data_IF_932127217934
#
_entry.id   IF_932127217934
#
_cell.length_a   1.000
_cell.length_b   1.000
_cell.length_c   1.000
_cell.angle_alpha   90.00
_cell.angle_beta   90.00
_cell.angle_gamma   90.00
#
_symmetry.space_group_name_H-M   'P 1'
#
loop_
_entity.id
_entity.type
_entity.pdbx_description
1 polymer ?
#
# COMPACT_ATOMS: atom_id res chain seq x y z
N UNK A 1 -25.06 -6.30 -17.71
CA UNK A 1 -24.11 -5.23 -18.06
C UNK A 1 -22.22 -5.97 -17.94
N UNK A 2 -21.66 -6.59 -18.81
CA UNK A 2 -20.29 -6.73 -18.09
C UNK A 2 -19.65 -6.07 -17.26
N UNK A 3 -19.25 -6.44 -16.43
CA UNK A 3 -18.32 -5.88 -15.11
C UNK A 3 -16.66 -5.58 -15.66
N UNK A 4 -16.51 -4.19 -15.69
CA UNK A 4 -14.99 -3.59 -16.54
C UNK A 4 -14.21 -4.22 -15.15
N UNK A 5 -14.46 -4.40 -13.87
CA UNK A 5 -13.34 -4.36 -13.15
C UNK A 5 -14.35 -5.03 -11.74
N UNK A 6 -13.86 -5.39 -10.71
CA UNK A 6 -14.44 -5.35 -9.50
C UNK A 6 -13.81 -4.77 -8.38
N UNK A 7 -13.82 -4.04 -7.14
CA UNK A 7 -13.30 -3.65 -5.80
C UNK A 7 -14.22 -3.27 -5.44
N UNK A 8 -14.30 -3.81 -3.94
CA UNK A 8 -15.10 -3.24 -2.78
C UNK A 8 -14.15 -3.17 -1.59
N UNK A 9 -13.04 -2.79 -1.24
CA UNK A 9 -12.01 -2.92 -0.24
C UNK A 9 -12.09 -2.05 0.60
N UNK A 10 -12.85 -0.94 0.21
CA UNK A 10 -13.52 0.64 0.99
C UNK A 10 -14.80 0.83 1.04
N UNK A 11 -14.79 1.41 2.62
CA UNK A 11 -16.59 2.24 2.02
C UNK A 11 -17.18 2.89 1.41
N UNK A 12 -16.32 3.56 0.32
CA UNK A 12 -17.36 4.45 -0.02
C UNK A 12 -17.35 3.90 -1.61
N UNK A 13 -17.17 2.25 -1.58
CA UNK A 13 -17.96 1.37 -2.60
C UNK A 13 -19.28 1.80 -3.02
N UNK A 14 -19.16 1.41 -4.83
CA UNK A 14 -20.97 2.00 -5.56
C UNK A 14 -21.64 1.08 -4.93
N UNK A 15 -22.68 1.79 -4.24
CA UNK A 15 -23.88 0.84 -4.16
C UNK A 15 -23.74 0.16 -2.58
N UNK A 16 -22.61 -0.09 -1.90
CA UNK A 16 -22.08 -0.73 -0.78
C UNK A 16 -21.77 -1.71 -1.42
N UNK A 17 -21.89 -2.32 -2.53
CA UNK A 17 -21.91 -3.89 -3.35
C UNK A 17 -20.45 -3.88 -4.21
N UNK A 18 -20.31 -2.80 -4.41
CA UNK A 18 -18.80 -3.26 -5.31
C UNK A 18 -18.68 -2.01 -6.78
N UNK A 19 -17.40 -1.69 -6.29
CA UNK A 19 -17.40 -0.90 -8.12
C UNK A 19 -17.13 -1.43 -9.20
N UNK A 20 -17.51 -1.62 -10.16
CA UNK A 20 -18.32 -2.48 -11.41
C UNK A 20 -17.64 -1.82 -12.73
N UNK A 21 -17.61 -0.92 -12.84
CA UNK A 21 -17.52 0.81 -13.89
C UNK A 21 -15.95 0.93 -13.99
N UNK A 22 -15.56 1.87 -12.70
CA UNK A 22 -14.43 2.34 -12.13
C UNK A 22 -14.78 3.14 -10.62
N UNK A 23 -14.06 2.86 -9.84
CA UNK A 23 -13.62 3.46 -8.23
C UNK A 23 -14.38 4.68 -8.30
N UNK A 24 -15.36 4.64 -7.50
CA UNK A 24 -15.71 5.58 -6.56
C UNK A 24 -14.72 7.00 -6.22
N UNK A 25 -13.27 6.31 -6.32
CA UNK A 25 -11.98 6.95 -6.08
C UNK A 25 -11.20 7.52 -6.70
N UNK A 26 -12.16 7.13 -8.15
CA UNK A 26 -11.59 7.74 -9.23
C UNK A 26 -10.53 6.41 -10.23
N UNK A 27 -10.33 5.32 -9.52
CA UNK A 27 -9.56 4.13 -9.93
C UNK A 27 -10.19 3.67 -11.48
N UNK A 28 -9.41 3.60 -12.26
CA UNK A 28 -9.89 2.83 -14.04
C UNK A 28 -9.46 1.68 -13.94
N UNK A 29 -10.46 0.41 -14.80
CA UNK A 29 -10.64 -0.50 -14.89
C UNK A 29 -9.22 -1.59 -15.17
N UNK A 30 -8.49 -0.70 -15.67
CA UNK A 30 -6.89 -1.32 -15.95
C UNK A 30 -5.79 -1.15 -14.84
N UNK A 31 -6.01 -0.10 -14.00
CA UNK A 31 -5.44 -0.02 -12.82
C UNK A 31 -6.02 -0.92 -11.76
N UNK A 32 -7.12 -0.90 -11.50
CA UNK A 32 -7.76 -2.16 -10.88
C UNK A 32 -7.04 -3.83 -11.36
N UNK A 33 -7.19 -4.40 -12.63
CA UNK A 33 -6.41 -5.40 -13.08
C UNK A 33 -5.49 -5.73 -12.97
N UNK A 34 -4.66 -4.12 -13.23
CA UNK A 34 -2.73 -5.04 -12.30
C UNK A 34 -2.75 -4.42 -11.09
N UNK A 35 -3.68 -3.81 -10.21
CA UNK A 35 -3.78 -3.97 -8.37
C UNK A 35 -3.97 -5.71 -8.45
N UNK A 36 -4.91 -6.04 -9.06
CA UNK A 36 -5.02 -8.00 -8.87
C UNK A 36 -4.22 -8.68 -8.93
N UNK A 37 -3.73 -8.32 -10.35
CA UNK A 37 -2.43 -9.26 -10.96
C UNK A 37 -1.27 -8.53 -9.51
N UNK A 38 -0.96 -8.08 -9.34
CA UNK A 38 0.27 -7.39 -8.51
C UNK A 38 0.10 -8.11 -7.35
N UNK A 39 -1.10 -8.24 -6.49
CA UNK A 39 -1.70 -9.17 -5.05
C UNK A 39 -1.42 -11.05 -5.85
N UNK A 40 -1.68 -11.34 -6.59
CA UNK A 40 -1.89 -12.49 -7.22
C UNK A 40 0.02 -13.08 -7.58
N UNK A 41 0.55 -12.45 -7.97
CA UNK A 41 2.26 -12.43 -8.00
C UNK A 41 2.76 -12.08 -6.83
N UNK A 42 2.37 -11.37 -5.93
CA UNK A 42 2.93 -11.22 -4.29
C UNK A 42 2.25 -12.52 -3.64
N UNK A 43 1.45 -13.10 -3.72
CA UNK A 43 0.81 -14.58 -3.07
C UNK A 43 1.79 -15.38 -3.68
N UNK A 44 2.19 -15.52 -4.90
CA UNK A 44 2.91 -16.88 -5.42
C UNK A 44 4.59 -16.73 -5.13
N UNK A 45 4.89 -15.20 -5.08
CA UNK A 45 6.38 -15.30 -4.59
C UNK A 45 6.45 -15.35 -2.96
N UNK A 46 4.82 -15.09 -1.91
CA UNK A 46 5.02 -15.05 -0.73
C UNK A 46 4.70 -16.80 -0.37
N UNK A 47 4.42 -17.56 -1.26
CA UNK A 47 4.21 -19.33 -1.06
C UNK A 47 5.60 -19.85 -1.11
N UNK A 48 6.70 -19.01 -1.88
CA UNK A 48 8.05 -19.56 -2.36
C UNK A 48 8.79 -19.22 -1.11
N UNK A 49 8.89 -17.81 0.02
CA UNK A 49 9.18 -17.16 0.74
C UNK A 49 8.66 -17.76 2.04
N UNK A 50 7.77 -18.62 2.13
CA UNK A 50 6.80 -19.41 2.98
C UNK A 50 7.54 -20.56 3.47
N UNK A 51 7.86 -21.25 1.92
CA UNK A 51 8.54 -22.49 1.53
C UNK A 51 10.12 -22.24 2.27
N UNK A 52 10.61 -21.48 1.96
CA UNK A 52 11.92 -21.25 2.09
C UNK A 52 12.18 -20.85 3.47
N UNK A 53 11.23 -20.98 4.35
CA UNK A 53 11.63 -20.52 5.45
C UNK A 53 11.16 -22.11 6.54
N UNK A 54 10.56 -22.67 5.97
CA UNK A 54 9.67 -24.13 6.13
C UNK A 54 11.14 -24.79 6.51
N UNK A 55 11.93 -24.45 5.28
CA UNK A 55 13.26 -25.65 4.89
C UNK A 55 14.37 -24.87 5.57
N UNK A 56 14.25 -23.73 6.41
CA UNK A 56 14.91 -23.33 6.97
C UNK A 56 16.22 -22.06 6.68
N UNK A 57 15.56 -21.51 5.50
CA UNK A 57 16.33 -20.64 4.25
C UNK A 57 15.67 -19.23 4.79
N UNK A 58 16.46 -18.22 5.09
CA UNK A 58 16.84 -17.04 5.30
C UNK A 58 15.86 -16.49 4.31
N UNK A 59 14.89 -15.41 4.50
CA UNK A 59 14.48 -14.52 3.21
C UNK A 59 15.01 -13.20 4.03
N UNK A 60 15.58 -12.54 2.60
CA UNK A 60 16.00 -11.17 2.95
C UNK A 60 15.53 -10.11 2.92
N UNK A 61 15.68 -9.07 4.03
CA UNK A 61 14.57 -7.95 3.80
C UNK A 61 14.40 -7.12 2.53
N UNK A 62 15.06 -6.83 1.85
CA UNK A 62 14.89 -6.66 0.45
C UNK A 62 13.37 -7.28 0.01
N UNK A 63 13.50 -8.54 0.06
CA UNK A 63 12.42 -9.09 -0.06
C UNK A 63 11.25 -8.94 0.24
N UNK A 64 11.45 -9.58 2.18
CA UNK A 64 10.49 -8.90 2.74
C UNK A 64 9.76 -7.57 2.32
N UNK A 65 10.28 -6.17 2.28
CA UNK A 65 10.47 -4.99 1.86
C UNK A 65 9.74 -4.90 0.29
N UNK A 66 9.58 -5.73 -0.09
CA UNK A 66 9.04 -5.78 -1.86
C UNK A 66 7.68 -6.03 -1.74
N UNK A 67 7.83 -7.21 -0.63
CA UNK A 67 6.41 -7.95 -0.87
C UNK A 67 4.98 -7.03 0.32
N UNK A 68 5.72 -6.15 1.19
CA UNK A 68 5.33 -5.10 1.82
C UNK A 68 4.90 -3.79 0.93
N UNK A 69 5.43 -3.65 0.09
CA UNK A 69 5.27 -2.47 -0.87
C UNK A 69 4.20 -2.88 -1.58
N UNK A 70 4.35 -3.68 -1.99
CA UNK A 70 3.18 -4.48 -3.04
C UNK A 70 1.95 -4.14 -2.74
N UNK A 71 1.44 -4.80 -1.27
CA UNK A 71 0.34 -4.76 -0.87
C UNK A 71 0.28 -3.56 -0.34
N UNK A 72 1.18 -2.45 -0.19
CA UNK A 72 0.87 -1.27 0.48
C UNK A 72 0.53 0.12 -0.85
N UNK A 73 0.88 -0.60 -2.27
CA UNK A 73 0.83 0.35 -3.57
C UNK A 73 -0.31 0.02 -4.04
N UNK A 74 -1.18 -1.30 -3.56
CA UNK A 74 -2.55 -1.77 -3.68
C UNK A 74 -3.74 -1.02 -2.59
N UNK A 75 -3.55 -0.55 -1.69
CA UNK A 75 -4.15 -0.02 -1.03
C UNK A 75 -5.15 1.12 -2.06
N UNK A 76 -6.04 1.27 -1.26
CA UNK A 76 -7.48 2.19 -1.89
C UNK A 76 -6.88 3.61 -1.95
N UNK A 77 -6.59 4.20 -3.20
CA UNK A 77 -6.48 5.04 -3.68
C UNK A 77 -5.40 5.97 -3.29
N UNK A 78 -4.05 4.65 -3.16
CA UNK A 78 -2.63 4.81 -2.67
C UNK A 78 -1.98 5.05 -4.28
N UNK A 79 -1.72 4.46 -5.33
CA UNK A 79 -1.40 4.39 -6.28
C UNK A 79 -2.24 4.17 -7.80
N UNK A 80 -2.62 5.23 -8.74
CA UNK A 80 -3.07 4.72 -9.59
C UNK A 80 -2.19 5.09 -11.03
N UNK A 81 -0.93 4.72 -10.74
CA UNK A 81 0.23 5.07 -12.20
C UNK A 81 0.04 2.98 -12.62
N UNK A 82 -0.66 3.04 -13.34
CA UNK A 82 -0.54 1.47 -14.58
C UNK A 82 0.96 1.24 -14.91
N UNK A 83 1.95 2.24 -15.12
CA UNK A 83 3.53 1.93 -15.47
C UNK A 83 4.03 1.15 -14.31
N UNK A 84 3.91 1.87 -13.04
CA UNK A 84 4.65 1.78 -11.56
C UNK A 84 3.86 0.60 -11.24
N UNK A 85 2.92 0.49 -11.34
CA UNK A 85 2.42 -1.14 -10.95
C UNK A 85 2.95 -1.85 -11.97
N UNK A 86 2.41 -2.30 -13.11
CA UNK A 86 3.56 -3.28 -13.89
C UNK A 86 4.98 -3.51 -13.66
N UNK A 87 5.54 -2.24 -13.64
CA UNK A 87 7.60 -2.25 -13.31
C UNK A 87 7.48 -3.10 -11.57
N UNK A 88 6.77 -3.27 -11.03
CA UNK A 88 6.38 -3.74 -9.71
C UNK A 88 6.00 -5.73 -9.94
N UNK A 89 5.34 -5.44 -11.12
CA UNK A 89 5.05 -6.98 -11.39
C UNK A 89 5.85 -7.69 -12.02
N UNK A 90 6.68 -6.75 -12.94
CA UNK A 90 7.87 -7.57 -13.69
C UNK A 90 9.51 -7.64 -12.59
N UNK A 91 9.10 -6.79 -11.85
CA UNK A 91 10.38 -7.15 -10.37
C UNK A 91 9.72 -8.72 -9.49
N UNK A 92 8.54 -8.09 -8.75
CA UNK A 92 8.75 -9.47 -7.83
C UNK A 92 8.90 -10.92 -8.79
N UNK A 93 8.11 -10.74 -10.08
CA UNK A 93 8.35 -12.62 -10.94
C UNK A 93 10.40 -12.59 -10.64
N UNK A 94 10.56 -11.19 -10.93
CA UNK A 94 12.25 -11.50 -11.13
C UNK A 94 12.91 -12.12 -10.21
N UNK A 95 12.55 -11.52 -8.54
CA UNK A 95 12.74 -12.10 -7.49
C UNK A 95 12.08 -13.51 -6.98
N UNK A 96 10.48 -13.40 -7.68
CA UNK A 96 10.26 -15.04 -7.45
C UNK A 96 11.18 -16.04 -8.06
N UNK A 97 11.40 -15.71 -9.49
CA UNK A 97 12.45 -16.81 -10.52
C UNK A 97 13.54 -17.16 -9.54
N UNK A 98 14.38 -16.40 -8.68
CA UNK A 98 15.49 -16.72 -8.09
C UNK A 98 15.33 -17.41 -6.90
N UNK A 99 14.48 -16.89 -6.27
CA UNK A 99 14.30 -17.65 -4.98
C UNK A 99 13.47 -18.99 -5.20
N UNK A 100 12.55 -19.20 -6.19
CA UNK A 100 11.68 -20.92 -6.58
C UNK A 100 13.13 -21.70 -6.74
N UNK A 101 14.03 -21.31 -7.46
CA UNK A 101 15.37 -22.01 -7.62
C UNK A 101 16.31 -22.78 -6.31
N UNK A 102 16.08 -21.89 -5.00
CA UNK A 102 16.43 -22.28 -3.72
C UNK A 102 15.68 -23.16 -3.19
N UNK A 103 14.43 -23.71 -3.45
CA UNK A 103 13.59 -24.54 -2.61
C UNK A 103 13.68 -25.60 -2.79
N UNK A 104 13.73 -26.50 -2.11
CA UNK A 104 13.64 -27.98 -2.27
C UNK A 104 12.68 -28.80 -2.74
N UNK A 105 11.59 -28.70 -2.01
CA UNK A 105 10.25 -29.04 -2.42
C UNK A 105 8.76 -28.30 -2.95
N UNK A 106 9.28 -28.19 -4.42
CA UNK A 106 8.00 -27.63 -4.51
C UNK A 106 6.70 -28.25 -5.06
N UNK A 107 6.76 -29.61 -4.47
CA UNK A 107 5.30 -30.25 -4.98
C UNK A 107 3.76 -29.59 -3.86
N UNK A 108 3.84 -28.62 -2.97
CA UNK A 108 2.97 -28.41 -2.34
C UNK A 108 3.15 -26.86 -2.73
N UNK A 109 3.39 -26.12 -3.62
CA UNK A 109 3.72 -24.86 -4.10
C UNK A 109 2.21 -24.69 -5.14
N UNK A 110 1.04 -23.43 -4.83
CA UNK A 110 0.17 -23.01 -5.71
C UNK A 110 0.89 -22.36 -7.30
N UNK A 111 0.07 -22.66 -8.30
CA UNK A 111 0.33 -21.73 -9.33
C UNK A 111 0.80 -20.44 -9.71
N UNK A 112 0.35 -19.80 -8.69
CA UNK A 112 0.96 -18.64 -8.64
C UNK A 112 2.51 -18.46 -8.46
N UNK A 113 2.91 -19.78 -7.73
CA UNK A 113 4.61 -20.06 -7.69
C UNK A 113 5.22 -19.91 -8.78
N UNK A 114 4.94 -20.51 -9.99
CA UNK A 114 4.94 -20.92 -10.93
C UNK A 114 4.71 -19.86 -12.18
N UNK A 115 3.21 -19.33 -12.43
CA UNK A 115 2.85 -18.81 -13.24
C UNK A 115 3.76 -17.03 -13.87
N UNK A 116 4.17 -17.02 -15.00
CA UNK A 116 5.49 -16.18 -15.60
C UNK A 116 4.99 -15.61 -16.73
N UNK A 117 5.01 -14.41 -16.91
CA UNK A 117 5.23 -13.91 -18.23
C UNK A 117 6.34 -13.95 -19.24
N UNK A 118 7.58 -14.62 -18.86
CA UNK A 118 8.62 -15.42 -20.18
C UNK A 118 8.42 -16.30 -20.56
N UNK A 119 8.23 -16.38 -22.02
CA UNK A 119 8.37 -16.81 -23.58
C UNK A 119 9.07 -17.98 -23.45
N UNK A 120 8.40 -19.18 -24.04
CA UNK A 120 9.74 -20.24 -24.50
C UNK A 120 11.48 -19.56 -24.74
N UNK A 121 11.53 -18.01 -25.13
CA UNK A 121 12.22 -17.94 -25.70
C UNK A 121 13.11 -17.03 -24.30
N UNK A 122 12.75 -16.98 -23.51
CA UNK A 122 13.05 -16.07 -22.71
C UNK A 122 12.55 -13.84 -22.50
N UNK A 123 11.88 -13.94 -23.75
CA UNK A 123 11.42 -13.03 -23.87
C UNK A 123 10.98 -12.48 -22.77
N UNK A 124 9.81 -11.05 -22.32
CA UNK A 124 8.77 -10.46 -21.97
C UNK A 124 7.55 -11.36 -23.01
N UNK A 125 6.81 -11.22 -22.64
CA UNK A 125 5.26 -11.41 -23.17
C UNK A 125 4.71 -10.03 -23.56
N UNK A 126 3.83 -9.94 -24.34
CA UNK A 126 3.42 -8.26 -24.45
C UNK A 126 2.03 -7.86 -23.12
N UNK A 127 1.94 -7.10 -22.45
CA UNK A 127 0.86 -6.48 -21.51
C UNK A 127 -0.40 -7.31 -21.36
N UNK A 128 -0.38 -7.50 -22.96
CA UNK A 128 -2.24 -8.33 -23.20
C UNK A 128 -2.08 -9.67 -22.01
N UNK A 129 -0.91 -10.74 -22.35
CA UNK A 129 -0.46 -11.80 -20.89
C UNK A 129 -1.17 -11.40 -19.83
N UNK A 130 -0.63 -9.47 -19.49
CA UNK A 130 -0.90 -9.56 -17.93
C UNK A 130 -2.59 -9.03 -17.55
N UNK A 131 -3.15 -8.61 -18.74
CA UNK A 131 -4.30 -7.90 -18.56
C UNK A 131 -5.22 -9.77 -18.55
N UNK A 132 -5.00 -10.62 -19.35
CA UNK A 132 -5.50 -11.68 -19.23
C UNK A 132 -5.32 -12.08 -18.07
N UNK A 133 -4.34 -12.87 -17.35
CA UNK A 133 -4.15 -13.25 -16.26
C UNK A 133 -4.85 -12.46 -15.35
N UNK A 134 -4.91 -11.23 -15.32
CA UNK A 134 -5.37 -10.23 -13.96
C UNK A 134 -7.07 -10.65 -14.02
N UNK A 135 -7.77 -11.00 -15.01
CA UNK A 135 -8.95 -11.79 -15.24
C UNK A 135 -9.40 -12.86 -14.53
N UNK A 136 -8.28 -13.68 -14.30
CA UNK A 136 -8.47 -15.36 -13.58
C UNK A 136 -7.64 -14.74 -12.38
N UNK A 137 -6.99 -13.70 -11.97
CA UNK A 137 -6.80 -13.96 -10.43
C UNK A 137 -7.74 -12.10 -9.40
N UNK A 138 -8.61 -11.78 -10.15
CA UNK A 138 -9.04 -10.99 -9.69
C UNK A 138 -9.71 -11.23 -8.67
N UNK A 139 -10.17 -10.56 -7.99
CA UNK A 139 -11.57 -11.11 -6.52
C UNK A 139 -12.88 -11.71 -6.70
N UNK A 140 -13.21 -11.88 -7.92
CA UNK A 140 -14.87 -12.83 -8.48
C UNK A 140 -13.79 -14.41 -8.53
N UNK A 141 -12.57 -14.06 -8.87
CA UNK A 141 -12.36 -15.49 -9.04
C UNK A 141 -12.97 -16.25 -8.31
N UNK A 142 -12.56 -16.52 -6.42
CA UNK A 142 -13.21 -17.63 -5.90
C UNK A 142 -14.86 -17.23 -6.05
N UNK A 143 -15.31 -18.27 -6.08
CA UNK A 143 -17.05 -18.61 -6.78
C UNK A 143 -17.66 -18.62 -5.56
N UNK A 144 -17.54 -19.37 -4.15
CA UNK A 144 -17.99 -19.19 -2.97
C UNK A 144 -17.37 -17.86 -2.68
N UNK A 145 -18.58 -17.26 -1.95
CA UNK A 145 -18.75 -16.06 -1.31
C UNK A 145 -18.66 -15.89 -0.37
N UNK A 146 -18.98 -16.57 0.70
CA UNK A 146 -18.26 -17.04 2.13
C UNK A 146 -16.77 -16.87 1.86
N UNK A 147 -16.05 -18.02 1.23
CA UNK A 147 -14.95 -18.11 0.99
C UNK A 147 -13.92 -16.99 0.60
N UNK A 148 -14.63 -16.77 -0.35
CA UNK A 148 -14.06 -14.86 -0.94
C UNK A 148 -14.33 -13.97 0.25
N UNK A 149 -15.21 -13.67 0.92
CA UNK A 149 -15.15 -12.55 1.47
C UNK A 149 -14.45 -12.80 2.55
N UNK A 150 -14.04 -13.89 2.98
CA UNK A 150 -12.51 -14.33 4.01
C UNK A 150 -11.24 -14.02 3.69
N UNK A 151 -10.88 -14.59 2.24
CA UNK A 151 -10.07 -14.24 1.86
C UNK A 151 -9.18 -12.62 1.24
N UNK A 152 -10.63 -12.19 1.40
CA UNK A 152 -10.58 -10.88 0.82
C UNK A 152 -10.10 -9.72 1.95
N UNK A 153 -10.98 -10.45 3.38
CA UNK A 153 -10.80 -9.71 4.35
C UNK A 153 -9.30 -9.60 4.92
N UNK A 154 -9.16 -11.07 4.90
CA UNK A 154 -7.44 -11.00 5.32
C UNK A 154 -6.52 -10.36 4.24
N UNK A 155 -6.41 -10.32 2.97
CA UNK A 155 -6.07 -9.98 1.84
C UNK A 155 -5.86 -8.30 2.32
N UNK A 156 -7.06 -7.67 2.60
CA UNK A 156 -7.43 -6.11 3.09
C UNK A 156 -6.52 -5.92 4.52
N UNK A 157 -6.88 -6.80 5.51
CA UNK A 157 -6.14 -6.52 6.84
C UNK A 157 -4.50 -7.10 6.66
N UNK A 158 -4.44 -7.62 5.44
CA UNK A 158 -2.76 -7.34 5.57
C UNK A 158 -2.16 -6.45 4.61
N UNK A 159 -2.79 -5.83 4.08
CA UNK A 159 -2.52 -4.25 3.49
C UNK A 159 -2.36 -3.75 4.08
N UNK A 160 -3.56 -3.32 5.22
CA UNK A 160 -3.26 -2.55 6.01
C UNK A 160 -2.17 -2.53 6.99
N UNK A 161 -1.89 -4.21 7.86
CA UNK A 161 -0.33 -4.49 7.90
C UNK A 161 1.09 -4.01 7.67
N UNK A 162 0.58 -3.88 5.92
CA UNK A 162 2.03 -3.46 5.27
C UNK A 162 2.04 -1.85 5.14
N UNK A 163 1.27 -1.51 5.35
CA UNK A 163 1.05 0.07 5.48
C UNK A 163 1.49 0.44 7.08
N UNK A 164 1.24 -0.32 7.70
CA UNK A 164 2.08 0.13 9.15
C UNK A 164 3.48 0.04 8.91
N UNK A 165 3.84 -1.61 8.78
CA UNK A 165 5.18 -2.02 8.35
C UNK A 165 5.80 -0.65 7.47
N UNK A 166 5.66 -0.51 6.23
CA UNK A 166 6.25 0.42 5.68
C UNK A 166 6.46 1.82 6.06
N UNK A 167 5.59 2.31 7.22
CA UNK A 167 6.16 3.29 7.29
C UNK A 167 7.24 3.21 9.14
N UNK A 168 6.82 2.07 9.72
CA UNK A 168 7.76 1.94 9.90
C UNK A 168 9.66 1.26 9.77
N UNK A 169 9.46 0.52 8.74
CA UNK A 169 10.57 -0.08 7.41
C UNK A 169 11.38 1.46 7.54
N UNK A 170 11.00 2.43 6.94
CA UNK A 170 11.24 4.02 6.59
C UNK A 170 12.34 4.18 7.82
N UNK A 171 12.11 4.12 9.10
CA UNK A 171 12.30 4.69 10.51
C UNK A 171 13.05 3.72 10.89
N UNK A 172 13.51 2.46 10.10
CA UNK A 172 14.34 1.30 10.55
C UNK A 172 14.05 0.60 11.66
N UNK A 173 13.03 0.40 11.56
CA UNK A 173 12.05 -0.42 12.39
C UNK A 173 11.41 -1.83 11.69
N UNK A 174 12.19 -2.93 11.97
CA UNK A 174 11.87 -4.40 11.42
C UNK A 174 11.11 -4.93 12.25
N UNK A 175 10.22 -6.24 11.91
CA UNK A 175 9.72 -7.46 12.84
C UNK A 175 10.25 -8.51 11.75
N UNK A 176 10.57 -9.86 12.11
CA UNK A 176 10.70 -10.43 10.88
C UNK A 176 9.90 -11.75 11.01
N UNK A 177 8.82 -11.82 12.63
CA UNK A 177 7.73 -12.65 12.51
C UNK A 177 6.60 -11.81 12.14
N UNK A 178 6.30 -10.42 11.88
CA UNK A 178 6.06 -9.72 11.04
C UNK A 178 5.55 -9.87 9.76
N UNK A 179 7.19 -10.12 8.87
CA UNK A 179 6.89 -10.03 7.29
C UNK A 179 6.88 -11.94 7.29
N UNK A 180 7.15 -12.51 8.39
CA UNK A 180 6.75 -14.17 8.15
C UNK A 180 5.35 -14.19 8.24
N UNK A 181 4.73 -13.84 8.87
CA UNK A 181 3.25 -14.04 9.06
C UNK A 181 2.50 -13.75 7.89
N UNK A 182 3.02 -12.07 7.68
CA UNK A 182 2.07 -11.32 6.58
C UNK A 182 2.18 -12.23 5.30
N UNK A 183 3.28 -13.11 4.75
CA UNK A 183 3.32 -13.50 3.74
C UNK A 183 2.97 -15.41 3.60
N UNK A 184 2.73 -15.89 5.24
CA UNK A 184 2.05 -17.05 5.16
C UNK A 184 0.94 -16.89 5.02
N UNK A 185 0.13 -15.71 6.17
CA UNK A 185 -1.56 -15.28 5.30
C UNK A 185 -1.67 -15.11 4.15
N UNK A 186 -0.89 -14.28 3.79
CA UNK A 186 -1.14 -13.99 2.06
C UNK A 186 -1.08 -15.21 1.04
N UNK A 187 -0.18 -16.46 1.53
CA UNK A 187 0.24 -17.17 0.55
C UNK A 187 -1.18 -18.46 0.96
N UNK A 188 -1.85 -18.53 2.32
CA UNK A 188 -3.02 -19.18 2.47
C UNK A 188 -4.21 -18.82 2.07
N UNK A 189 -4.41 -17.64 1.38
CA UNK A 189 -5.41 -17.30 1.26
C UNK A 189 -5.59 -18.24 -0.98
N UNK A 190 -4.59 -18.42 -1.51
CA UNK A 190 -4.62 -19.30 -2.09
C UNK A 190 -4.69 -20.99 -1.99
N UNK A 191 -4.83 -21.28 -1.11
CA UNK A 191 -5.38 -22.64 -0.70
C UNK A 191 -6.70 -22.98 0.02
N UNK A 192 -6.73 -23.88 -1.57
CA UNK A 192 -8.56 -24.08 -1.55
C UNK A 192 -9.19 -25.52 -0.61
N UNK A 193 -7.83 -26.10 -0.01
CA UNK A 193 -7.90 -26.78 1.41
C UNK A 193 -8.56 -26.31 2.51
N UNK A 194 -8.48 -24.97 2.68
CA UNK A 194 -8.67 -24.35 4.00
C UNK A 194 -10.06 -23.81 3.84
N UNK A 195 -10.54 -24.55 4.93
CA UNK A 195 -12.48 -24.22 5.35
C UNK A 195 -12.49 -22.90 5.58
N UNK A 196 -13.65 -22.16 5.47
CA UNK A 196 -14.03 -21.13 6.49
C UNK A 196 -13.95 -21.02 8.03
N UNK A 197 -13.70 -21.87 8.75
CA UNK A 197 -13.26 -22.21 10.22
C UNK A 197 -11.67 -21.60 10.02
N UNK A 198 -11.11 -22.25 9.04
CA UNK A 198 -9.41 -22.17 9.35
C UNK A 198 -9.38 -20.65 8.83
N UNK A 199 -10.06 -19.86 7.76
CA UNK A 199 -10.06 -18.45 7.33
C UNK A 199 -10.62 -17.79 8.39
N UNK A 200 -11.38 -18.08 8.94
CA UNK A 200 -12.47 -16.94 10.08
C UNK A 200 -11.13 -17.37 11.21
N UNK A 201 -9.95 -18.45 11.51
CA UNK A 201 -9.05 -18.27 12.58
C UNK A 201 -7.66 -17.43 11.95
N UNK A 202 -7.23 -17.39 10.80
CA UNK A 202 -6.38 -16.63 10.05
C UNK A 202 -7.17 -15.39 10.28
N UNK A 203 -8.20 -14.87 9.86
CA UNK A 203 -8.85 -13.24 9.98
C UNK A 203 -8.09 -12.70 11.42
N UNK A 204 -8.37 -13.62 12.70
CA UNK A 204 -8.55 -12.99 14.03
C UNK A 204 -6.88 -12.84 14.33
N UNK A 205 -6.36 -14.17 13.75
CA UNK A 205 -4.52 -13.98 13.73
C UNK A 205 -3.63 -12.66 12.59
N UNK A 206 -4.55 -12.29 11.44
CA UNK A 206 -4.49 -11.38 10.69
C UNK A 206 -4.76 -9.98 11.87
N UNK A 207 -5.71 -9.79 12.18
CA UNK A 207 -5.86 -8.74 13.53
C UNK A 207 -5.04 -8.35 14.94
N UNK A 208 -4.48 -9.76 15.14
CA UNK A 208 -3.76 -9.75 16.24
C UNK A 208 -1.96 -9.42 15.93
N UNK A 209 -1.49 -9.89 14.46
CA UNK A 209 -0.37 -8.76 13.77
C UNK A 209 -0.98 -7.70 13.36
N UNK A 210 -1.45 -7.16 13.05
CA UNK A 210 -2.06 -5.71 12.72
C UNK A 210 -2.41 -5.25 14.13
N UNK A 211 -2.40 -5.46 15.07
CA UNK A 211 -1.87 -4.85 17.07
C UNK A 211 -0.42 -4.84 16.86
N UNK A 212 0.10 -5.73 16.90
CA UNK A 212 1.87 -5.27 16.84
C UNK A 212 2.47 -4.69 15.57
N UNK A 213 1.88 -4.95 14.06
CA UNK A 213 2.57 -3.90 13.40
C UNK A 213 2.53 -2.66 13.53
N UNK A 214 0.85 -2.04 14.25
CA UNK A 214 0.88 -0.41 15.05
C UNK A 214 1.86 -0.04 15.92
N UNK A 215 1.97 -1.21 16.74
CA UNK A 215 2.90 -1.04 18.34
C UNK A 215 4.48 -1.13 17.97
N UNK A 216 4.63 -1.46 16.37
CA UNK A 216 5.37 -1.06 16.09
C UNK A 216 5.68 -0.19 15.62
N UNK A 217 4.83 0.58 14.79
CA UNK A 217 4.60 1.74 14.11
C UNK A 217 5.07 3.16 15.10
N UNK A 218 4.53 2.68 16.28
CA UNK A 218 3.74 3.82 17.17
C UNK A 218 5.51 3.88 18.04
N UNK A 219 5.87 2.80 18.24
CA UNK A 219 7.85 2.77 18.60
C UNK A 219 8.52 3.87 17.95
N UNK A 220 8.29 3.08 16.18
CA UNK A 220 9.21 4.31 15.57
C UNK A 220 9.05 5.38 15.86
N UNK A 221 7.71 5.85 15.57
CA UNK A 221 7.34 7.13 14.99
C UNK A 221 7.95 8.04 16.63
N UNK A 222 7.48 7.64 18.03
CA UNK A 222 7.74 8.29 19.44
C UNK A 222 8.93 8.00 19.42
N UNK A 223 9.52 7.14 18.81
CA UNK A 223 11.27 6.54 19.45
C UNK A 223 12.04 7.83 18.32
N UNK A 224 11.39 7.62 17.17
CA UNK A 224 12.14 9.41 15.92
C UNK A 224 11.56 11.02 16.32
N UNK A 225 10.66 11.00 16.82
CA UNK A 225 9.85 12.39 16.98
C UNK A 225 9.09 12.54 18.07
N UNK A 226 9.49 11.81 19.35
CA UNK A 226 8.77 11.86 20.90
C UNK A 226 7.13 11.57 20.53
N UNK A 227 7.33 11.81 21.83
CA UNK A 227 5.40 11.09 22.19
C UNK A 227 4.69 12.79 22.00
N UNK A 228 3.41 12.11 21.26
CA UNK A 228 2.28 13.48 20.88
C UNK A 228 2.11 13.91 21.84
N UNK A 229 1.98 15.47 21.70
CA UNK A 229 1.49 16.10 23.23
C UNK A 229 0.18 16.94 22.09
N UNK A 230 -0.78 17.54 23.22
CA UNK A 230 -2.07 18.44 23.42
C UNK A 230 -1.16 19.68 22.40
N UNK A 231 -1.51 19.90 21.33
CA UNK A 231 -1.12 21.04 20.45
C UNK A 231 -2.45 22.12 19.82
N UNK A 232 -1.71 23.24 19.94
CA UNK A 232 -2.96 24.16 18.80
C UNK A 232 -2.10 24.44 17.58
N UNK A 233 -2.93 24.14 16.75
CA UNK A 233 -2.60 24.11 15.23
C UNK A 233 -3.31 25.08 14.45
N UNK A 234 -2.12 25.68 14.07
CA UNK A 234 -2.53 27.18 13.07
C UNK A 234 -3.00 26.21 11.96
N UNK A 235 -4.21 27.09 11.62
CA UNK A 235 -5.41 26.67 10.33
C UNK A 235 -5.31 28.03 9.30
N UNK A 236 -4.99 29.23 9.75
CA UNK A 236 -4.52 30.28 8.88
C UNK A 236 -3.22 30.15 8.05
N UNK A 237 -3.26 30.95 6.97
CA UNK A 237 -2.34 31.06 5.93
C UNK A 237 -1.22 32.27 6.43
N UNK A 238 0.09 32.56 5.93
CA UNK A 238 0.97 33.50 6.16
C UNK A 238 0.85 33.89 4.82
N UNK A 239 2.26 34.80 4.94
CA UNK A 239 2.65 35.94 3.80
C UNK A 239 3.53 34.80 2.83
N UNK A 240 4.47 34.47 3.09
CA UNK A 240 5.52 33.44 2.38
C UNK A 240 4.77 33.00 1.51
N UNK A 241 6.00 32.33 0.60
CA UNK A 241 5.40 31.17 -0.35
C UNK A 241 5.37 30.01 0.12
N UNK A 242 4.58 29.22 -0.57
CA UNK A 242 4.05 27.89 0.69
C UNK A 242 4.09 26.95 -0.03
N UNK A 243 4.37 25.33 0.77
CA UNK A 243 4.08 24.13 -0.06
C UNK A 243 2.96 23.17 0.96
N UNK A 244 2.09 22.68 0.19
CA UNK A 244 1.42 21.84 0.86
C UNK A 244 1.56 20.82 0.96
N UNK A 245 1.77 19.77 2.06
CA UNK A 245 2.07 18.21 2.41
C UNK A 245 0.73 17.80 2.78
N UNK A 246 0.54 16.26 1.65
CA UNK A 246 -0.70 16.07 2.68
C UNK A 246 -0.17 13.86 2.32
N UNK A 247 -1.01 13.16 2.53
CA UNK A 247 -0.72 11.74 2.98
C UNK A 247 -0.45 11.44 4.51
N UNK A 248 0.62 9.99 4.91
CA UNK A 248 0.76 10.01 5.92
C UNK A 248 2.48 9.37 6.52
N UNK A 249 3.44 10.18 5.62
CA UNK A 249 4.76 9.98 5.47
C UNK A 249 5.33 11.14 6.47
N UNK A 250 6.18 10.69 7.79
CA UNK A 250 6.89 11.79 8.65
C UNK A 250 7.97 11.90 8.20
N UNK A 251 8.50 10.79 7.36
CA UNK A 251 9.83 10.96 7.64
C UNK A 251 9.98 12.33 5.78
N UNK A 252 8.88 11.66 5.22
CA UNK A 252 9.11 12.58 3.68
C UNK A 252 8.80 14.33 4.07
N UNK A 253 7.95 14.27 5.50
CA UNK A 253 7.63 15.80 6.49
C UNK A 253 8.68 15.89 6.82
N UNK A 254 9.74 15.53 6.79
CA UNK A 254 10.81 15.88 8.22
C UNK A 254 11.87 16.26 6.94
N UNK A 255 12.44 15.17 5.87
CA UNK A 255 13.66 15.64 4.65
C UNK A 255 12.85 17.17 4.37
N UNK A 256 11.59 17.40 3.97
CA UNK A 256 11.19 18.72 3.09
C UNK A 256 11.06 19.80 4.58
N UNK A 257 11.38 19.39 5.45
CA UNK A 257 10.88 20.94 6.48
C UNK A 257 12.51 21.08 6.47
N UNK A 258 13.51 20.53 6.59
CA UNK A 258 15.39 20.16 6.89
C UNK A 258 15.32 20.60 5.40
N UNK A 259 14.73 20.44 4.06
CA UNK A 259 15.27 20.99 3.03
C UNK A 259 14.65 22.87 2.86
N UNK A 260 13.68 22.98 3.69
CA UNK A 260 13.00 24.24 3.26
C UNK A 260 13.44 25.24 4.50
N UNK A 261 14.15 25.22 5.42
CA UNK A 261 14.55 25.38 6.55
C UNK A 261 15.48 26.75 6.41
N UNK A 262 14.43 28.00 6.50
CA UNK A 262 15.68 29.76 6.23
C UNK A 262 15.41 29.60 5.12
N UNK A 263 15.02 29.02 4.23
CA UNK A 263 14.55 29.65 2.16
C UNK A 263 13.59 30.29 2.50
N UNK A 264 12.87 31.15 3.16
CA UNK A 264 11.10 31.67 3.80
C UNK A 264 10.21 31.04 2.89
N UNK A 265 10.26 29.93 2.58
CA UNK A 265 9.11 29.28 2.62
C UNK A 265 8.45 28.43 3.36
N UNK A 266 6.95 28.50 3.89
CA UNK A 266 6.48 27.89 4.73
C UNK A 266 5.89 26.74 4.26
N UNK A 267 5.54 25.90 5.03
CA UNK A 267 5.05 23.86 4.89
C UNK A 267 3.50 24.18 5.71
N UNK A 268 3.17 23.17 4.73
CA UNK A 268 1.34 23.08 5.82
C UNK A 268 1.06 22.11 5.42
N UNK A 269 0.75 21.26 6.62
CA UNK A 269 -0.11 20.13 6.33
C UNK A 269 -1.74 20.25 5.38
N UNK A 270 -2.23 19.15 5.04
CA UNK A 270 -2.97 18.83 4.61
C UNK A 270 -3.67 17.26 5.29
N UNK A 271 -5.10 17.38 5.51
CA UNK A 271 -5.77 15.91 5.84
C UNK A 271 -5.21 14.98 7.05
N UNK A 272 -4.50 13.79 6.72
CA UNK A 272 -3.63 13.03 7.37
C UNK A 272 -2.79 13.15 7.89
N UNK A 273 -1.58 14.20 7.28
CA UNK A 273 -0.60 14.59 7.72
C UNK A 273 -1.01 15.52 8.87
N UNK A 274 -1.74 16.18 9.55
CA UNK A 274 -2.34 17.03 10.74
C UNK A 274 -1.96 16.34 11.89
N UNK A 275 -1.67 15.04 12.46
CA UNK A 275 -0.88 14.54 13.15
C UNK A 275 0.56 14.97 13.69
N UNK A 276 0.79 15.23 12.37
CA UNK A 276 3.05 15.76 12.10
C UNK A 276 2.78 16.97 13.70
N UNK A 277 1.75 17.72 13.07
CA UNK A 277 1.70 18.56 14.66
C UNK A 277 2.27 18.50 16.04
N UNK A 278 1.34 17.52 15.87
CA UNK A 278 1.47 16.32 18.07
C UNK A 278 3.07 16.39 18.07
N UNK A 279 3.89 15.92 17.10
CA UNK A 279 5.33 15.46 17.51
C UNK A 279 6.41 16.44 18.03
N UNK A 280 6.71 16.25 19.00
CA UNK A 280 7.81 17.37 19.79
C UNK A 280 8.85 17.64 19.10
N UNK A 281 9.44 16.92 18.33
CA UNK A 281 10.86 16.78 17.06
C UNK A 281 9.76 18.08 15.49
N UNK A 282 8.77 18.14 15.49
CA UNK A 282 8.39 19.02 14.43
C UNK A 282 8.27 20.29 14.91
N UNK A 283 8.61 21.02 15.91
CA UNK A 283 7.93 21.77 16.41
C UNK A 283 9.32 22.80 16.86
N UNK A 284 10.17 22.19 15.82
CA UNK A 284 11.57 22.90 16.06
C UNK A 284 11.50 23.50 14.64
N UNK A 285 11.10 23.72 14.04
CA UNK A 285 10.60 23.90 12.32
C UNK A 285 9.79 25.24 12.32
N UNK A 286 10.56 26.52 12.60
CA UNK A 286 10.23 27.84 12.11
C UNK A 286 9.32 27.40 11.17
N UNK A 287 9.26 27.06 9.97
CA UNK A 287 8.62 27.12 8.42
C UNK A 287 7.54 26.01 8.37
N UNK A 288 7.09 25.63 9.94
CA UNK A 288 6.28 24.47 9.76
C UNK A 288 5.02 24.88 10.63
N UNK A 289 4.33 25.93 9.35
CA UNK A 289 2.99 26.83 10.11
C UNK A 289 1.92 26.21 10.41
N UNK A 290 1.43 25.42 9.92
CA UNK A 290 -0.17 24.86 10.25
C UNK A 290 -0.38 24.38 9.34
N UNK A 291 -1.75 23.78 9.39
CA UNK A 291 -2.56 23.39 8.67
C UNK A 291 -3.96 24.05 7.90
N UNK A 292 -3.62 23.69 6.47
CA UNK A 292 -4.33 24.33 5.45
C UNK A 292 -5.06 23.20 4.83
N UNK A 293 -6.69 23.60 4.86
CA UNK A 293 -7.90 22.68 3.98
C UNK A 293 -8.19 21.66 5.30
N UNK A 294 -8.89 20.53 5.00
CA UNK A 294 -10.03 19.60 5.55
C UNK A 294 -9.84 18.26 5.58
N UNK A 295 -10.28 17.37 5.17
CA UNK A 295 -10.56 15.94 4.57
C UNK A 295 -9.86 15.56 3.18
N UNK A 296 -9.12 14.48 2.86
CA UNK A 296 -8.81 14.11 1.76
C UNK A 296 -9.75 14.18 0.55
N UNK A 297 -11.08 14.04 1.06
CA UNK A 297 -12.18 14.25 -0.42
C UNK A 297 -12.41 15.78 -0.44
N UNK A 298 -11.60 16.63 0.16
CA UNK A 298 -12.32 18.19 -0.30
C UNK A 298 -10.86 18.39 -0.80
N UNK A 299 -9.83 17.57 -1.77
CA UNK A 299 -8.58 17.79 -2.55
C UNK A 299 -9.03 18.63 -3.54
N UNK A 300 -9.85 17.98 -4.48
CA UNK A 300 -10.34 18.69 -5.80
C UNK A 300 -10.66 20.38 -5.22
N UNK A 301 -11.14 20.54 -4.22
CA UNK A 301 -11.46 22.26 -3.94
C UNK A 301 -10.32 22.90 -3.47
N UNK A 302 -9.82 22.24 -2.79
CA UNK A 302 -8.21 22.78 -1.71
C UNK A 302 -7.36 22.62 -2.55
N UNK A 303 -6.76 21.72 -3.04
CA UNK A 303 -5.88 21.88 -3.81
C UNK A 303 -6.02 22.79 -5.47
N UNK A 304 -7.10 22.88 -5.56
CA UNK A 304 -7.35 24.20 -6.91
C UNK A 304 -6.90 25.74 -6.18
N UNK A 305 -7.26 25.82 -5.26
CA UNK A 305 -7.30 27.19 -4.07
C UNK A 305 -5.72 27.28 -3.62
N UNK A 306 -5.21 26.31 -3.19
CA UNK A 306 -3.39 26.96 -2.85
C UNK A 306 -2.65 26.66 -4.00
N UNK A 307 -1.92 27.81 -4.42
CA UNK A 307 -1.84 28.52 -5.43
C UNK A 307 0.10 27.95 -5.26
N UNK A 308 0.92 27.54 -4.29
CA UNK A 308 1.72 26.46 -4.10
C UNK A 308 1.95 25.26 -4.84
N UNK A 309 2.89 25.10 -4.71
CA UNK A 309 3.64 23.06 -4.98
C UNK A 309 3.11 22.28 -4.11
N UNK A 310 2.17 21.29 -4.28
CA UNK A 310 1.83 20.22 -3.39
C UNK A 310 2.62 18.89 -3.48
N UNK A 311 2.86 18.51 -2.50
CA UNK A 311 3.25 16.70 -2.39
C UNK A 311 2.59 16.35 -1.64
N UNK A 312 2.49 15.03 -2.69
CA UNK A 312 1.79 13.89 -1.87
C UNK A 312 2.65 12.72 -1.54
N UNK A 313 2.94 12.80 -0.29
CA UNK A 313 3.56 11.51 0.18
C UNK A 313 3.19 9.67 0.62
N UNK A 314 1.64 9.75 0.20
CA UNK A 314 0.89 8.37 0.12
C UNK A 314 -0.25 8.85 -0.30
N UNK A 315 -1.69 7.72 0.23
CA UNK A 315 -2.94 7.83 0.18
C UNK A 315 -3.39 8.78 0.91
N UNK A 316 -4.36 9.49 0.94
CA UNK A 316 -5.26 9.39 -0.01
C UNK A 316 -5.04 10.15 -1.32
N UNK A 317 -4.95 9.25 -2.39
CA UNK A 317 -4.70 10.48 -3.18
C UNK A 317 -6.30 10.60 -3.99
N UNK A 318 -6.73 11.89 -4.79
CA UNK A 318 -8.12 12.07 -5.56
C UNK A 318 -7.38 12.49 -6.81
N UNK A 319 -7.75 11.47 -8.11
CA UNK A 319 -7.39 12.23 -9.25
C UNK A 319 -6.88 13.57 -9.43
N UNK A 320 -5.63 13.88 -9.89
CA UNK A 320 -5.87 15.49 -9.82
C UNK A 320 -6.75 16.23 -10.96
N UNK A 321 -7.12 17.59 -10.87
CA UNK A 321 -7.95 18.23 -12.08
C UNK A 321 -6.76 19.29 -12.77
N UNK A 322 -6.99 18.91 -13.58
CA UNK A 322 -6.10 20.14 -14.71
C UNK A 322 -5.89 21.12 -14.50
N UNK A 323 -6.32 21.71 -13.92
CA UNK A 323 -6.38 23.15 -13.04
C UNK A 323 -4.57 23.04 -12.00
N UNK A 324 -4.69 22.04 -11.27
CA UNK A 324 -3.26 21.76 -10.54
C UNK A 324 -2.71 20.47 -9.99
N UNK A 325 -2.64 19.81 -11.47
CA UNK A 325 -1.93 18.53 -11.82
C UNK A 325 -0.35 19.14 -12.15
N UNK A 326 -0.31 20.05 -12.30
CA UNK A 326 1.30 20.54 -12.75
C UNK A 326 1.97 21.31 -11.09
N UNK A 327 1.12 20.92 -10.26
CA UNK A 327 1.93 21.79 -9.00
C UNK A 327 1.86 20.62 -8.43
N UNK A 328 1.08 19.17 -8.72
CA UNK A 328 1.20 17.55 -7.71
C UNK A 328 2.75 17.06 -7.65
#
# INVERSE_FOLDING_TARGET
>A
MEHKMFCYQCQETAGCSGCTQMGVCGKKPEVAAMQDLLVYVSKGLSAVTTQLRKEGTKVSEETNHLITWNLFTTITNANFDNEAIIARIHNTLSVRRTLILQVKDTSGLPEAAFWDIKTKDGSDASDDVLFAKAKEAGVLSTKDEDIRSLRELITYGLKGLSAYSKHANVLLSDDPEIDAFLQRALAATLDDSLTADDLVALTLETGNYGVRGMAMLDTANTGAYGNPEITRVNIGVGKNPGILVSGHDLKDLEMLLEQTQGTGVDVYTHSEMLPAHYYPAFKKYPNFVGNYGNAWWKQKEEFERFHGPILMTTNCIVPPKDSYKDRL
#
